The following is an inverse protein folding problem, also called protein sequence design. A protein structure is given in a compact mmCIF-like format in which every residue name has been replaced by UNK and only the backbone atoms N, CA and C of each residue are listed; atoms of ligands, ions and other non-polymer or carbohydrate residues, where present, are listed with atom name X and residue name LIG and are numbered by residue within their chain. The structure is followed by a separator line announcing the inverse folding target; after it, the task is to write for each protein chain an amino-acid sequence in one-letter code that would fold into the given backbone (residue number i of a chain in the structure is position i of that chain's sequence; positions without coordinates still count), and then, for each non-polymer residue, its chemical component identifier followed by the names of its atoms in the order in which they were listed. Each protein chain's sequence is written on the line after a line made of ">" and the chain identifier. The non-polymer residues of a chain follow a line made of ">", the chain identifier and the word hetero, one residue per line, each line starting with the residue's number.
data_IF_781513260494
#
_entry.id   IF_781513260494
#
_cell.length_a   1.000
_cell.length_b   1.000
_cell.length_c   1.000
_cell.angle_alpha   90.00
_cell.angle_beta   90.00
_cell.angle_gamma   90.00
#
_symmetry.space_group_name_H-M   'P 1'
#
loop_
_entity.id
_entity.type
_entity.pdbx_description
1 polymer ?
#
# COMPACT_ATOMS: atom_id res chain seq x y z
N UNK A 1 -5.37 90.92 7.86
CA UNK A 1 -3.70 90.19 7.75
C UNK A 1 -3.55 89.97 6.59
N UNK A 2 -3.01 90.85 5.63
CA UNK A 2 -2.27 89.94 4.50
C UNK A 2 -0.73 90.35 4.36
N UNK A 3 -0.31 89.48 4.91
CA UNK A 3 0.91 89.03 4.94
C UNK A 3 1.85 89.23 3.09
N UNK A 4 2.56 89.96 3.04
CA UNK A 4 3.21 89.82 1.22
C UNK A 4 3.76 88.85 1.00
N UNK A 5 5.07 88.28 1.91
CA UNK A 5 5.94 87.27 2.65
C UNK A 5 5.44 86.36 1.99
N UNK A 6 4.03 85.80 2.17
CA UNK A 6 3.60 84.65 2.86
C UNK A 6 2.13 84.18 2.07
N UNK A 7 1.79 83.77 1.07
CA UNK A 7 0.58 83.38 0.36
C UNK A 7 0.18 82.47 0.86
N UNK A 8 -0.78 82.48 1.92
CA UNK A 8 -1.88 81.22 2.41
C UNK A 8 -2.68 80.65 1.08
N UNK A 9 -2.97 80.90 0.24
CA UNK A 9 -4.10 80.82 -0.09
C UNK A 9 -3.06 79.87 -1.72
N UNK A 10 -1.95 80.16 -2.39
CA UNK A 10 -1.38 79.70 -2.72
C UNK A 10 -0.62 78.19 -1.93
N UNK A 11 -0.16 78.36 -1.08
CA UNK A 11 -0.17 77.24 0.11
C UNK A 11 -0.83 75.85 0.10
N UNK A 12 -2.46 76.85 0.70
CA UNK A 12 -3.39 75.94 0.61
C UNK A 12 -3.74 74.91 -1.04
N UNK A 13 -3.57 76.22 -1.85
CA UNK A 13 -3.98 74.95 -3.53
C UNK A 13 -2.91 73.70 -3.70
N UNK A 14 -1.57 74.23 -3.48
CA UNK A 14 -0.55 73.75 -3.46
C UNK A 14 -0.55 72.48 -2.50
N UNK A 15 -1.39 72.45 -1.26
CA UNK A 15 -1.62 70.90 -0.52
C UNK A 15 -2.31 70.44 -0.48
N UNK A 16 -3.60 70.81 -1.58
CA UNK A 16 -4.52 70.15 -2.15
C UNK A 16 -4.23 69.40 -3.64
N UNK A 17 -3.27 70.33 -4.39
CA UNK A 17 -3.24 69.83 -5.45
C UNK A 17 -2.08 68.38 -5.01
N UNK A 18 -1.11 68.22 -3.89
CA UNK A 18 -0.11 67.40 -3.62
C UNK A 18 -1.55 66.09 -3.23
N UNK A 19 -1.96 66.39 -2.39
CA UNK A 19 -3.36 65.60 -1.72
C UNK A 19 -3.66 64.41 -3.10
N UNK A 20 -3.54 65.73 -3.83
CA UNK A 20 -5.10 64.88 -5.20
C UNK A 20 -4.07 64.28 -6.17
N UNK A 21 -2.81 64.75 -6.61
CA UNK A 21 -1.75 64.04 -6.90
C UNK A 21 -1.25 62.45 -6.21
N UNK A 22 -1.22 62.62 -4.93
CA UNK A 22 -1.10 61.21 -4.17
C UNK A 22 -2.06 60.53 -4.39
N UNK A 23 -3.45 60.90 -4.46
CA UNK A 23 -4.86 59.71 -4.39
C UNK A 23 -4.99 59.55 -5.77
N UNK A 24 -4.03 60.38 -7.40
CA UNK A 24 -4.19 59.67 -8.23
C UNK A 24 -3.10 58.32 -8.42
N UNK A 25 -1.84 58.46 -7.84
CA UNK A 25 -0.68 57.58 -7.99
C UNK A 25 -1.51 56.27 -7.68
N UNK A 26 -1.64 56.58 -6.46
CA UNK A 26 -3.01 55.34 -5.51
C UNK A 26 -3.59 54.47 -6.51
N UNK A 27 -4.51 55.67 -7.17
CA UNK A 27 -5.71 55.41 -8.20
C UNK A 27 -5.03 54.09 -9.51
N UNK A 28 -3.68 54.66 -10.17
CA UNK A 28 -3.15 54.36 -10.93
C UNK A 28 -2.60 52.88 -10.58
N UNK A 29 -1.84 52.90 -9.31
CA UNK A 29 -1.26 51.83 -8.82
C UNK A 29 -2.90 50.30 -8.34
N UNK A 30 -3.63 50.52 -8.45
CA UNK A 30 -4.71 49.72 -7.73
C UNK A 30 -5.40 49.71 -9.13
N UNK A 31 -5.13 50.39 -10.43
CA UNK A 31 -5.63 49.90 -11.79
C UNK A 31 -4.72 49.01 -12.43
N UNK A 32 -3.41 48.89 -12.20
CA UNK A 32 -2.42 48.37 -12.91
C UNK A 32 -2.01 47.21 -12.34
N UNK A 33 -2.32 47.01 -10.80
CA UNK A 33 -2.27 45.73 -10.18
C UNK A 33 -3.55 44.83 -10.33
N UNK A 34 -4.74 46.02 -10.98
CA UNK A 34 -6.07 44.64 -10.38
C UNK A 34 -6.47 44.72 -8.93
N UNK A 35 -5.73 45.10 -8.17
CA UNK A 35 -6.09 44.66 -6.46
C UNK A 35 -5.95 45.92 -5.94
N UNK A 36 -7.14 46.16 -5.00
CA UNK A 36 -7.80 47.16 -3.90
C UNK A 36 -6.28 47.18 -2.53
N UNK A 37 -6.00 45.97 -2.55
CA UNK A 37 -4.37 46.19 -1.46
C UNK A 37 -3.53 45.74 -1.83
N UNK A 38 -3.05 46.14 -2.18
CA UNK A 38 -1.30 46.05 -3.04
C UNK A 38 -0.02 46.04 -2.02
N UNK A 39 -0.41 46.86 -0.49
CA UNK A 39 0.56 46.60 0.64
C UNK A 39 0.17 46.45 1.47
N UNK A 40 0.67 46.35 2.85
CA UNK A 40 0.03 46.21 3.96
C UNK A 40 0.13 47.69 4.43
N UNK A 41 0.56 49.01 4.06
CA UNK A 41 0.01 50.13 4.54
C UNK A 41 -1.37 50.46 3.89
N UNK A 42 -1.22 49.62 2.84
CA UNK A 42 -3.22 49.54 2.70
C UNK A 42 -4.39 49.37 3.58
N UNK A 43 -4.12 47.98 4.03
CA UNK A 43 -4.95 47.16 4.42
C UNK A 43 -4.47 46.29 5.25
N UNK A 44 -3.65 46.27 6.31
CA UNK A 44 -2.47 44.88 6.80
C UNK A 44 -3.48 44.12 7.37
N UNK A 45 -4.82 44.06 7.69
CA UNK A 45 -6.02 43.09 7.95
C UNK A 45 -6.27 42.29 6.88
N UNK A 46 -6.42 43.36 5.81
CA UNK A 46 -6.97 42.51 4.83
C UNK A 46 -6.13 41.99 3.83
N UNK A 47 -4.87 42.28 3.70
CA UNK A 47 -3.80 41.77 3.64
C UNK A 47 -3.59 40.28 4.14
N UNK A 48 -3.51 40.35 5.53
CA UNK A 48 -3.42 38.83 6.12
C UNK A 48 -4.27 38.20 6.04
N UNK A 49 -5.09 38.18 5.43
CA UNK A 49 -6.47 37.67 5.15
C UNK A 49 -6.51 37.05 4.34
N UNK A 50 -5.85 38.01 3.10
CA UNK A 50 -5.75 37.74 1.82
C UNK A 50 -4.21 36.62 1.40
N UNK A 51 -3.34 36.75 2.17
CA UNK A 51 -2.71 35.76 2.29
C UNK A 51 -2.59 34.91 2.49
N UNK A 52 -3.69 34.20 3.74
CA UNK A 52 -4.17 32.98 4.51
C UNK A 52 -4.87 32.09 3.41
N UNK A 53 -5.66 33.00 3.21
CA UNK A 53 -6.74 32.54 1.65
C UNK A 53 -5.44 31.82 0.42
N UNK A 54 -4.46 33.10 0.16
CA UNK A 54 -3.45 32.35 -1.20
C UNK A 54 -2.80 31.37 -0.71
N UNK A 55 -2.09 31.04 0.82
CA UNK A 55 -1.80 29.77 1.01
C UNK A 55 -2.75 28.92 1.03
N UNK A 56 -3.83 29.14 1.23
CA UNK A 56 -5.03 27.70 1.43
C UNK A 56 -5.39 27.47 -0.14
N UNK A 57 -5.52 28.23 -0.85
CA UNK A 57 -5.84 28.06 -2.25
C UNK A 57 -4.85 27.06 -2.98
N UNK A 58 -3.37 27.63 -2.99
CA UNK A 58 -2.03 27.20 -3.72
C UNK A 58 -2.05 25.60 -2.58
N UNK A 59 -2.53 24.99 -1.13
CA UNK A 59 -2.98 23.94 -0.65
C UNK A 59 -3.57 23.04 -0.77
N UNK A 60 -4.80 23.80 -1.55
CA UNK A 60 -5.97 22.84 -2.16
C UNK A 60 -5.68 22.53 -3.55
N UNK A 61 -4.94 23.63 -4.58
CA UNK A 61 -4.12 22.67 -5.65
C UNK A 61 -3.61 21.55 -5.30
N UNK A 62 -1.99 21.83 -4.50
CA UNK A 62 -1.87 20.37 -4.12
C UNK A 62 -1.94 19.35 -3.94
N UNK A 63 -3.24 19.45 -2.96
CA UNK A 63 -3.89 18.26 -2.46
C UNK A 63 -5.12 17.88 -3.94
N UNK A 64 -5.70 18.26 -4.81
CA UNK A 64 -6.02 18.14 -5.60
C UNK A 64 -5.18 17.70 -6.96
N UNK A 65 -3.98 17.32 -6.65
CA UNK A 65 -2.99 16.73 -7.32
C UNK A 65 -3.22 15.24 -6.67
N UNK A 66 -2.87 15.18 -5.28
CA UNK A 66 -2.65 14.22 -4.30
C UNK A 66 -3.77 13.37 -4.10
N UNK A 67 -4.94 13.79 -4.59
CA UNK A 67 -6.63 13.28 -4.50
C UNK A 67 -6.82 12.50 -6.10
N UNK A 68 -6.32 12.89 -7.22
CA UNK A 68 -5.96 11.85 -8.33
C UNK A 68 -5.30 11.14 -8.15
N UNK A 69 -3.71 11.58 -7.67
CA UNK A 69 -3.22 9.97 -7.37
C UNK A 69 -3.27 9.12 -6.83
N UNK A 70 -4.24 9.45 -5.59
CA UNK A 70 -4.95 8.51 -4.79
C UNK A 70 -6.17 7.78 -5.72
N UNK A 71 -6.84 8.71 -6.29
CA UNK A 71 -7.86 8.09 -7.55
C UNK A 71 -6.86 7.13 -8.64
N UNK A 72 -6.22 7.50 -9.18
CA UNK A 72 -5.37 6.71 -9.65
C UNK A 72 -5.02 4.99 -9.18
N UNK A 73 -4.27 5.39 -8.00
CA UNK A 73 -3.92 4.35 -6.96
C UNK A 73 -5.06 2.65 -7.39
N UNK A 74 -6.48 3.57 -6.83
CA UNK A 74 -7.59 3.25 -6.44
C UNK A 74 -8.19 2.17 -7.56
N UNK A 75 -7.83 3.15 -8.49
CA UNK A 75 -8.55 2.65 -9.93
C UNK A 75 -7.63 1.45 -10.48
N UNK A 76 -6.07 1.46 -10.31
CA UNK A 76 -5.04 0.34 -10.99
C UNK A 76 -5.31 -0.74 -9.89
N UNK A 77 -5.57 -0.54 -8.39
CA UNK A 77 -5.84 -1.51 -7.15
C UNK A 77 -7.03 -2.32 -7.76
N UNK A 78 -8.19 -1.31 -8.23
CA UNK A 78 -9.56 -1.94 -8.27
C UNK A 78 -9.78 -2.89 -9.37
N UNK A 79 -8.87 -2.88 -10.81
CA UNK A 79 -8.74 -3.57 -12.34
C UNK A 79 -8.30 -4.85 -11.27
N UNK A 80 -7.06 -4.63 -10.62
CA UNK A 80 -6.75 -6.22 -10.44
C UNK A 80 -7.46 -6.89 -9.38
N UNK A 81 -8.35 -6.29 -8.67
CA UNK A 81 -9.26 -7.19 -7.43
C UNK A 81 -10.23 -7.39 -8.79
N UNK A 82 -10.44 -6.83 -9.64
CA UNK A 82 -11.69 -7.18 -10.34
C UNK A 82 -10.99 -8.71 -11.00
N UNK A 83 -9.84 -8.98 -11.83
CA UNK A 83 -9.56 -10.14 -12.26
C UNK A 83 -9.32 -11.12 -11.01
N UNK A 84 -8.88 -11.13 -9.92
CA UNK A 84 -8.65 -12.00 -9.10
C UNK A 84 -9.62 -12.36 -8.48
N UNK A 85 -10.78 -11.85 -8.63
CA UNK A 85 -12.71 -11.87 -8.24
C UNK A 85 -12.90 -13.17 -9.30
N UNK A 86 -12.25 -12.84 -10.52
CA UNK A 86 -12.95 -13.77 -11.45
C UNK A 86 -12.24 -14.91 -11.43
N UNK A 87 -10.98 -15.33 -11.00
CA UNK A 87 -9.93 -16.30 -11.03
C UNK A 87 -10.83 -16.83 -9.42
N UNK A 88 -10.77 -16.22 -8.71
CA UNK A 88 -11.28 -16.99 -7.18
C UNK A 88 -12.57 -17.68 -7.46
N UNK A 89 -13.43 -16.82 -8.31
CA UNK A 89 -15.06 -17.43 -8.81
C UNK A 89 -14.70 -19.30 -9.94
N UNK A 90 -13.48 -18.75 -10.70
CA UNK A 90 -13.41 -20.01 -11.22
C UNK A 90 -12.59 -21.04 -10.46
N UNK A 91 -11.84 -21.19 -9.11
CA UNK A 91 -11.22 -21.80 -8.49
C UNK A 91 -12.27 -22.17 -7.87
N UNK A 92 -13.13 -21.64 -7.22
CA UNK A 92 -14.32 -22.30 -6.75
C UNK A 92 -15.26 -22.85 -7.18
N UNK A 93 -15.63 -22.86 -8.59
CA UNK A 93 -16.19 -23.54 -9.38
C UNK A 93 -15.05 -25.11 -9.91
N UNK A 94 -14.24 -24.67 -9.68
CA UNK A 94 -13.01 -26.08 -9.80
C UNK A 94 -13.44 -26.73 -8.83
N UNK A 95 -12.82 -26.30 -7.58
CA UNK A 95 -13.51 -27.09 -6.57
C UNK A 95 -15.03 -28.29 -6.36
N UNK A 96 -15.82 -27.23 -7.00
CA UNK A 96 -16.98 -27.62 -6.52
C UNK A 96 -17.42 -28.86 -8.13
N UNK A 97 -16.50 -28.81 -8.95
CA UNK A 97 -16.75 -29.89 -9.65
C UNK A 97 -15.86 -30.84 -9.54
N UNK A 98 -14.31 -30.54 -8.77
CA UNK A 98 -14.04 -31.86 -8.41
C UNK A 98 -14.65 -32.54 -6.50
N UNK A 99 -15.23 -31.97 -6.43
CA UNK A 99 -16.20 -32.62 -4.96
C UNK A 99 -17.11 -33.42 -5.43
N UNK A 100 -17.59 -33.39 -6.81
CA UNK A 100 -18.73 -34.55 -7.19
C UNK A 100 -17.92 -35.82 -7.70
N UNK A 101 -18.98 -37.17 -6.94
CA UNK A 101 -18.34 -38.16 -6.55
C UNK A 101 -18.06 -38.87 -8.02
N UNK A 102 -18.86 -38.35 -9.44
CA UNK A 102 -18.93 -38.73 -10.42
C UNK A 102 -17.47 -38.67 -10.96
N UNK A 103 -16.91 -38.17 -10.62
CA UNK A 103 -15.55 -37.59 -11.50
C UNK A 103 -14.15 -38.79 -10.96
N UNK A 104 -13.37 -39.44 -11.61
CA UNK A 104 -12.34 -40.16 -12.17
C UNK A 104 -11.22 -39.77 -11.04
N UNK A 105 -10.49 -40.41 -10.92
CA UNK A 105 -9.47 -40.11 -10.37
C UNK A 105 -7.86 -38.94 -11.18
N UNK A 106 -7.84 -39.57 -12.34
CA UNK A 106 -7.74 -38.93 -13.60
C UNK A 106 -7.93 -37.13 -14.05
N UNK A 107 -9.63 -37.03 -14.25
CA UNK A 107 -10.40 -36.34 -14.18
C UNK A 107 -10.22 -34.93 -12.97
N UNK A 108 -9.71 -35.59 -11.57
CA UNK A 108 -9.43 -34.63 -10.43
C UNK A 108 -7.79 -34.57 -10.52
N UNK A 109 -6.59 -34.99 -10.82
CA UNK A 109 -5.48 -34.48 -11.55
C UNK A 109 -5.79 -33.70 -12.28
N UNK A 110 -6.61 -33.31 -13.53
CA UNK A 110 -6.44 -32.59 -14.82
C UNK A 110 -7.08 -31.24 -14.13
N UNK A 111 -8.16 -31.04 -13.42
CA UNK A 111 -8.62 -30.09 -12.74
C UNK A 111 -7.74 -29.35 -11.47
N UNK A 112 -6.81 -30.49 -10.98
CA UNK A 112 -5.97 -29.72 -10.02
C UNK A 112 -4.65 -29.09 -10.70
N UNK A 113 -4.67 -29.64 -12.07
CA UNK A 113 -3.40 -28.78 -12.43
C UNK A 113 -4.07 -27.05 -12.90
N UNK A 114 -5.57 -26.96 -13.42
CA UNK A 114 -5.87 -25.91 -13.52
C UNK A 114 -5.83 -24.84 -12.17
N UNK A 115 -6.27 -26.04 -11.01
CA UNK A 115 -6.08 -24.73 -10.23
C UNK A 115 -4.55 -24.57 -9.83
N UNK A 116 -3.86 -24.95 -10.07
CA UNK A 116 -2.61 -24.72 -9.76
C UNK A 116 -2.04 -23.57 -10.81
N UNK A 117 -2.20 -23.54 -11.79
CA UNK A 117 -2.51 -22.77 -12.74
C UNK A 117 -2.99 -21.46 -12.73
N UNK A 118 -4.27 -21.33 -11.98
CA UNK A 118 -4.94 -19.97 -11.35
C UNK A 118 -4.91 -19.75 -10.28
N UNK A 119 -3.69 -20.16 -9.44
CA UNK A 119 -2.90 -19.88 -8.29
C UNK A 119 -1.44 -18.81 -8.52
N UNK A 120 -0.93 -19.66 -9.76
CA UNK A 120 -0.12 -19.07 -10.17
C UNK A 120 -0.11 -17.41 -10.74
N UNK A 121 -1.24 -17.51 -11.32
CA UNK A 121 -2.11 -16.17 -12.06
C UNK A 121 -2.44 -14.97 -10.69
N UNK A 122 -2.97 -15.62 -9.95
CA UNK A 122 -3.34 -15.13 -8.56
C UNK A 122 -1.73 -14.35 -8.12
N UNK A 123 -1.05 -15.46 -7.99
CA UNK A 123 0.14 -14.19 -7.15
C UNK A 123 1.14 -13.76 -8.53
N UNK A 124 0.83 -13.70 -9.71
CA UNK A 124 1.40 -12.95 -10.79
C UNK A 124 0.51 -12.06 -10.84
N UNK A 125 -0.67 -11.76 -10.85
CA UNK A 125 -1.18 -10.02 -10.61
C UNK A 125 -1.13 -9.39 -9.00
N UNK A 126 -0.85 -10.26 -8.39
CA UNK A 126 -0.22 -9.64 -6.72
C UNK A 126 1.38 -8.90 -7.04
N UNK A 127 1.95 -9.63 -7.61
CA UNK A 127 3.18 -9.06 -7.76
C UNK A 127 3.72 -8.55 -9.14
N UNK A 128 2.86 -8.47 -10.06
CA UNK A 128 2.75 -7.43 -11.76
C UNK A 128 2.21 -6.23 -11.24
N UNK A 129 0.87 -6.01 -10.61
CA UNK A 129 0.50 -4.55 -10.00
C UNK A 129 1.48 -3.97 -9.32
N UNK A 130 1.90 -2.79 -10.34
CA UNK A 130 2.70 -1.84 -10.03
C UNK A 130 1.65 -0.62 -9.97
N UNK A 131 2.14 0.67 -9.10
CA UNK A 131 1.40 2.27 -9.50
C UNK A 131 2.84 2.61 -9.24
N UNK A 132 3.56 3.42 -9.91
CA UNK A 132 4.75 4.52 -9.84
C UNK A 132 5.68 3.55 -9.12
N UNK A 133 6.26 2.66 -9.78
CA UNK A 133 7.01 2.08 -9.03
C UNK A 133 6.95 1.02 -7.75
N UNK A 134 6.13 0.77 -7.46
CA UNK A 134 5.02 0.75 -6.15
C UNK A 134 4.34 -0.59 -6.16
N UNK A 135 5.13 -1.69 -5.68
CA UNK A 135 3.89 -3.17 -5.44
C UNK A 135 2.82 -2.75 -4.33
N UNK A 136 1.59 -2.95 -5.39
CA UNK A 136 0.11 -2.89 -4.53
C UNK A 136 -0.25 -3.83 -3.71
N UNK A 137 -0.04 -5.01 -4.05
CA UNK A 137 -0.65 -6.33 -3.39
C UNK A 137 0.60 -7.20 -2.95
N UNK A 138 1.85 -7.38 -2.98
CA UNK A 138 2.85 -8.03 -2.10
C UNK A 138 2.88 -7.96 -0.90
N UNK A 139 2.11 -6.99 -0.07
CA UNK A 139 2.26 -6.76 1.11
C UNK A 139 3.10 -5.47 1.01
N UNK A 140 4.39 -5.14 0.42
CA UNK A 140 4.99 -3.53 1.05
C UNK A 140 4.34 -2.73 0.71
N UNK A 141 2.92 -2.31 0.27
CA UNK A 141 2.38 -1.15 0.19
C UNK A 141 1.91 -0.86 1.72
N UNK A 142 1.09 -1.83 2.00
CA UNK A 142 0.75 -1.66 3.71
C UNK A 142 -0.70 -0.25 3.13
N UNK A 143 -0.55 0.69 4.74
CA UNK A 143 -1.65 1.93 4.76
C UNK A 143 -0.38 2.99 4.47
N UNK A 144 -0.87 3.43 3.14
CA UNK A 144 -0.94 5.35 2.81
C UNK A 144 -1.51 6.38 2.98
N UNK A 145 -0.93 7.22 3.14
CA UNK A 145 -1.62 8.27 3.48
C UNK A 145 -1.74 9.76 2.86
N UNK A 146 -2.69 10.04 2.10
CA UNK A 146 -3.21 11.18 0.65
C UNK A 146 -3.19 12.38 1.38
N UNK A 147 -2.38 13.05 1.42
CA UNK A 147 -2.91 14.50 1.84
C UNK A 147 -4.19 15.58 0.69
N UNK A 148 -5.15 15.38 1.31
CA UNK A 148 -6.25 16.20 0.51
C UNK A 148 -7.07 17.35 0.98
N UNK A 149 -6.14 17.79 1.94
CA UNK A 149 -6.57 19.24 2.42
C UNK A 149 -5.33 20.27 2.69
N UNK A 150 -6.22 21.68 2.66
CA UNK A 150 -4.88 22.57 2.67
C UNK A 150 -4.46 22.68 4.22
N UNK A 151 -4.64 21.83 4.91
CA UNK A 151 -4.49 21.62 6.39
C UNK A 151 -4.54 20.11 6.58
N UNK A 152 -3.34 19.81 7.55
CA UNK A 152 -3.49 18.02 8.11
C UNK A 152 -4.24 17.21 7.71
N UNK A 153 -5.03 17.08 7.08
CA UNK A 153 -5.83 16.20 7.02
C UNK A 153 -5.61 15.17 5.93
N UNK A 154 -5.76 13.94 6.22
CA UNK A 154 -5.01 13.29 4.99
C UNK A 154 -6.26 12.23 4.95
N UNK A 155 -6.33 11.29 3.84
CA UNK A 155 -7.47 10.01 3.49
C UNK A 155 -6.31 9.03 3.63
N UNK A 156 -6.65 7.61 4.25
CA UNK A 156 -5.64 6.62 4.33
C UNK A 156 -6.05 5.55 3.55
N UNK A 157 -5.56 5.09 2.85
CA UNK A 157 -5.95 3.94 2.10
C UNK A 157 -5.03 2.40 2.56
N UNK A 158 -5.35 1.77 2.31
CA UNK A 158 -4.74 0.29 3.07
C UNK A 158 -4.91 -0.98 2.16
N UNK A 159 -3.96 -1.26 1.51
CA UNK A 159 -4.37 -2.42 0.28
C UNK A 159 -3.46 -3.35 1.39
N UNK A 160 -3.86 -4.39 1.34
CA UNK A 160 -3.53 -6.11 1.62
C UNK A 160 -3.00 -6.64 1.18
N UNK A 161 -2.15 -7.48 1.45
CA UNK A 161 -1.48 -8.79 0.45
C UNK A 161 -2.40 -9.59 0.21
N UNK A 162 -2.37 -9.96 -1.38
CA UNK A 162 -3.16 -10.83 -2.57
C UNK A 162 -2.02 -12.08 -2.80
N UNK A 163 -1.44 -12.49 -1.75
CA UNK A 163 -0.19 -13.43 -2.60
C UNK A 163 -0.71 -15.05 -1.65
N UNK A 164 -0.77 -16.29 -2.36
CA UNK A 164 -1.85 -17.21 -2.01
C UNK A 164 -1.12 -18.10 -0.83
N UNK A 165 0.57 -17.87 -0.88
CA UNK A 165 0.92 -18.52 0.05
C UNK A 165 0.98 -17.58 1.52
N UNK A 166 0.30 -16.93 1.85
CA UNK A 166 -0.15 -16.46 2.98
C UNK A 166 -1.37 -16.79 3.66
N UNK A 167 -1.24 -16.37 5.24
CA UNK A 167 -2.57 -17.04 6.08
C UNK A 167 -4.22 -16.33 5.91
N UNK A 168 -4.10 -14.87 5.50
CA UNK A 168 -5.10 -14.12 5.05
C UNK A 168 -5.96 -14.53 3.81
N UNK A 169 -5.29 -15.15 3.06
CA UNK A 169 -5.98 -16.12 1.48
C UNK A 169 -6.06 -17.15 1.46
N UNK A 170 -6.23 -18.05 2.83
CA UNK A 170 -6.67 -19.67 3.40
C UNK A 170 -5.35 -20.50 3.54
N UNK A 171 -5.57 -21.34 4.05
CA UNK A 171 -4.54 -22.46 4.15
C UNK A 171 -4.00 -22.38 5.64
N UNK A 172 -3.28 -23.58 5.79
CA UNK A 172 -3.41 -23.71 7.50
C UNK A 172 -1.86 -23.36 7.39
N UNK A 173 -1.71 -22.37 8.50
CA UNK A 173 -0.21 -21.70 9.48
C UNK A 173 0.21 -22.32 10.42
N UNK A 174 1.70 -22.55 10.62
CA UNK A 174 2.39 -23.15 11.62
C UNK A 174 3.49 -22.15 12.07
N UNK A 175 3.34 -21.28 13.31
CA UNK A 175 4.62 -20.61 13.23
C UNK A 175 5.19 -21.44 13.75
N UNK A 176 6.19 -21.77 13.80
CA UNK A 176 7.27 -22.24 14.71
C UNK A 176 7.92 -21.18 16.21
N UNK A 177 8.77 -21.41 17.12
CA UNK A 177 8.72 -20.94 17.59
C UNK A 177 10.19 -19.17 17.33
N UNK A 178 9.99 -18.58 18.45
CA UNK A 178 11.27 -17.72 17.96
C UNK A 178 12.45 -17.55 18.32
N UNK A 179 13.42 -18.21 17.43
CA UNK A 179 14.98 -19.09 17.19
C UNK A 179 15.85 -17.52 17.51
N UNK A 180 16.97 -17.57 18.19
CA UNK A 180 17.67 -16.61 18.28
C UNK A 180 18.49 -16.36 16.79
N UNK A 181 18.53 -15.65 16.30
CA UNK A 181 19.91 -14.76 14.78
C UNK A 181 20.77 -15.43 14.98
N UNK A 182 21.39 -16.43 15.92
CA UNK A 182 22.42 -17.11 15.70
C UNK A 182 22.20 -18.64 15.78
N UNK A 183 21.59 -18.96 15.48
CA UNK A 183 20.62 -20.67 15.74
C UNK A 183 21.13 -21.03 14.15
N UNK A 184 21.61 -22.36 14.08
CA UNK A 184 21.87 -23.21 13.37
C UNK A 184 21.59 -24.64 13.10
N UNK A 185 21.72 -25.09 11.99
CA UNK A 185 21.05 -26.72 12.95
C UNK A 185 22.31 -27.21 13.42
N UNK A 186 22.24 -28.38 14.34
CA UNK A 186 23.00 -28.88 15.15
C UNK A 186 23.05 -30.89 14.85
N UNK A 187 23.74 -31.41 15.21
CA UNK A 187 23.53 -32.83 15.23
C UNK A 187 21.81 -33.40 15.60
N UNK A 188 21.77 -32.62 17.27
CA UNK A 188 20.54 -32.63 18.35
C UNK A 188 19.48 -32.43 17.20
N UNK A 189 18.87 -31.50 16.49
CA UNK A 189 18.01 -31.05 16.01
C UNK A 189 18.07 -31.05 14.24
N UNK A 190 18.75 -31.72 13.67
CA UNK A 190 18.82 -32.11 12.16
C UNK A 190 17.30 -32.86 11.69
N UNK A 191 16.66 -33.42 12.14
CA UNK A 191 15.47 -34.02 11.76
C UNK A 191 14.05 -33.08 12.17
N UNK A 192 13.55 -33.22 11.03
CA UNK A 192 12.43 -32.51 10.89
C UNK A 192 11.51 -33.57 10.34
N UNK A 193 10.30 -33.67 11.45
CA UNK A 193 9.50 -34.17 10.79
C UNK A 193 7.82 -34.14 10.69
N UNK A 194 7.51 -34.43 9.72
CA UNK A 194 5.87 -34.01 9.68
C UNK A 194 4.92 -34.74 9.36
N UNK A 195 3.86 -34.65 9.80
CA UNK A 195 2.55 -35.82 9.61
C UNK A 195 1.73 -35.04 8.85
N UNK A 196 1.04 -35.07 7.70
CA UNK A 196 -0.03 -34.77 6.70
C UNK A 196 -1.03 -36.08 6.07
N UNK A 197 -2.42 -35.98 6.36
CA UNK A 197 -2.91 -36.93 5.58
C UNK A 197 -3.20 -36.11 4.17
N UNK A 198 -2.94 -36.66 3.32
CA UNK A 198 -2.66 -36.15 1.73
C UNK A 198 -4.52 -36.42 1.17
N UNK A 199 -4.71 -35.85 0.12
CA UNK A 199 -6.16 -35.64 -0.93
C UNK A 199 -6.93 -37.36 -0.31
N UNK A 200 -6.37 -38.13 -0.64
CA UNK A 200 -6.77 -39.51 -0.20
C UNK A 200 -6.90 -39.98 1.26
N UNK A 201 -6.96 -39.14 2.13
CA UNK A 201 -7.25 -39.66 3.66
C UNK A 201 -6.11 -40.61 3.94
N UNK A 202 -5.09 -40.57 3.51
CA UNK A 202 -3.68 -41.46 3.72
C UNK A 202 -2.36 -40.47 4.65
N UNK A 203 -1.89 -41.15 5.83
CA UNK A 203 -1.57 -40.48 6.58
C UNK A 203 0.05 -40.58 6.23
N UNK A 204 0.46 -39.65 5.55
CA UNK A 204 2.09 -39.33 4.96
C UNK A 204 2.80 -39.04 6.14
N UNK A 205 3.92 -39.48 6.29
CA UNK A 205 5.40 -38.82 7.35
C UNK A 205 6.19 -38.87 6.65
N UNK A 206 6.61 -37.23 6.69
CA UNK A 206 7.76 -36.84 5.82
C UNK A 206 8.88 -36.93 6.73
N UNK A 207 10.02 -37.12 7.04
CA UNK A 207 11.30 -36.79 7.52
C UNK A 207 12.26 -36.44 7.05
N UNK A 208 12.71 -35.25 6.99
CA UNK A 208 14.13 -34.39 6.02
C UNK A 208 15.09 -33.85 6.86
N UNK A 209 16.09 -34.20 6.62
CA UNK A 209 17.46 -34.36 7.35
C UNK A 209 17.70 -33.01 7.03
N UNK A 210 18.14 -31.93 7.55
CA UNK A 210 18.34 -30.31 7.32
C UNK A 210 20.13 -31.06 7.42
N UNK A 211 20.78 -29.75 6.97
CA UNK A 211 21.87 -29.56 6.51
C UNK A 211 22.86 -28.84 8.22
N UNK A 212 23.54 -30.00 8.81
CA UNK A 212 24.32 -29.20 10.05
C UNK A 212 25.09 -27.73 9.28
N UNK A 213 24.83 -26.75 10.54
CA UNK A 213 25.78 -25.82 10.20
C UNK A 213 25.03 -24.47 9.29
N UNK A 214 23.48 -25.27 8.53
CA UNK A 214 22.54 -24.21 7.81
C UNK A 214 22.17 -23.07 8.58
N UNK A 215 21.76 -21.71 8.34
CA UNK A 215 20.62 -20.76 9.14
C UNK A 215 19.11 -21.04 8.36
N UNK A 216 18.42 -20.02 9.00
CA UNK A 216 17.18 -20.62 9.29
C UNK A 216 16.46 -20.12 8.03
N UNK A 217 17.18 -19.28 7.06
CA UNK A 217 16.73 -18.82 5.78
C UNK A 217 17.08 -20.03 4.53
N UNK A 218 18.60 -20.73 4.78
CA UNK A 218 19.07 -21.63 4.22
C UNK A 218 17.89 -22.99 4.64
N UNK A 219 17.31 -23.27 5.53
CA UNK A 219 16.87 -24.12 5.99
C UNK A 219 15.23 -23.83 5.40
N UNK A 220 14.54 -22.76 5.37
CA UNK A 220 13.66 -22.20 4.68
C UNK A 220 13.55 -22.74 2.70
N UNK A 221 14.67 -22.30 2.55
CA UNK A 221 15.00 -22.47 1.21
C UNK A 221 15.53 -24.41 0.47
N UNK A 222 16.13 -25.31 1.70
CA UNK A 222 16.24 -26.25 1.88
C UNK A 222 14.64 -27.05 1.85
N UNK A 223 13.62 -26.73 2.40
CA UNK A 223 12.76 -27.59 2.59
C UNK A 223 11.88 -27.81 1.29
N UNK A 224 11.46 -25.93 1.11
CA UNK A 224 11.21 -25.56 -0.46
C UNK A 224 11.60 -26.53 -1.25
N UNK A 225 13.31 -26.76 -1.38
CA UNK A 225 13.41 -27.46 -2.55
C UNK A 225 13.45 -28.91 -2.83
N UNK A 226 13.14 -29.42 -1.19
CA UNK A 226 12.62 -31.12 -1.09
C UNK A 226 11.68 -31.73 -0.89
N UNK A 227 10.73 -30.93 -1.22
CA UNK A 227 9.31 -31.22 -0.99
C UNK A 227 8.21 -30.12 -1.12
N UNK A 228 6.98 -30.16 -2.00
CA UNK A 228 6.45 -29.11 -2.26
C UNK A 228 5.03 -29.44 -1.96
N UNK A 229 4.65 -30.46 -0.49
CA UNK A 229 3.40 -30.20 0.44
C UNK A 229 3.21 -28.74 1.27
N UNK A 230 5.04 -28.59 1.88
CA UNK A 230 4.72 -26.86 2.81
C UNK A 230 5.57 -26.12 2.07
N UNK A 231 4.80 -24.54 1.89
CA UNK A 231 5.58 -23.60 1.70
C UNK A 231 6.51 -23.05 3.22
N UNK A 232 8.15 -23.08 3.36
CA UNK A 232 8.70 -22.37 4.35
C UNK A 232 9.27 -21.15 4.14
N UNK A 233 8.76 -20.12 5.22
CA UNK A 233 9.69 -18.85 4.97
C UNK A 233 9.89 -18.68 6.27
N UNK A 234 10.48 -17.15 5.98
CA UNK A 234 11.29 -16.87 7.40
C UNK A 234 10.76 -15.41 8.04
N UNK A 235 9.88 -15.35 9.10
CA UNK A 235 9.34 -14.13 9.60
C UNK A 235 10.15 -12.92 9.76
N UNK A 236 10.20 -11.70 9.67
CA UNK A 236 11.10 -10.86 10.36
C UNK A 236 11.01 -10.95 11.92
N UNK A 237 10.91 -11.51 12.48
CA UNK A 237 11.15 -11.81 14.09
C UNK A 237 11.29 -13.32 14.32
N UNK A 238 12.25 -13.45 13.25
CA UNK A 238 13.32 -14.53 12.87
C UNK A 238 12.32 -15.78 13.74
N UNK A 239 11.25 -16.25 13.30
CA UNK A 239 10.56 -17.44 12.92
C UNK A 239 9.87 -18.31 11.65
N UNK A 240 10.70 -19.61 11.94
CA UNK A 240 10.28 -20.30 10.68
C UNK A 240 8.91 -20.70 10.52
N UNK A 241 8.05 -20.41 9.56
CA UNK A 241 6.43 -19.98 9.04
C UNK A 241 6.56 -20.94 8.02
N UNK A 242 5.61 -22.15 8.43
CA UNK A 242 5.35 -23.53 7.44
C UNK A 242 3.54 -22.91 6.87
N UNK A 243 3.65 -22.77 5.80
CA UNK A 243 2.62 -22.53 5.35
C UNK A 243 2.22 -24.20 4.53
N UNK A 244 1.14 -24.70 4.94
CA UNK A 244 0.13 -25.72 4.01
C UNK A 244 -0.88 -24.84 3.19
N UNK A 245 -1.13 -25.28 1.96
CA UNK A 245 -2.14 -25.31 0.94
C UNK A 245 -3.43 -26.19 1.76
N UNK A 246 -4.42 -26.09 2.18
CA UNK A 246 -5.45 -27.12 2.07
C UNK A 246 -5.13 -28.01 1.04
N UNK A 247 -4.95 -28.07 -0.10
CA UNK A 247 -4.91 -28.88 -1.25
C UNK A 247 -4.07 -29.63 -1.17
N UNK A 248 -2.76 -30.19 0.41
CA UNK A 248 -1.79 -30.56 0.30
C UNK A 248 -2.23 -31.29 1.70
N UNK A 249 -2.78 -30.76 2.49
CA UNK A 249 -2.74 -31.84 3.92
C UNK A 249 -4.62 -30.78 4.12
N UNK A 250 -5.59 -31.10 3.68
CA UNK A 250 -7.21 -30.53 4.06
C UNK A 250 -7.61 -30.96 5.43
N UNK A 251 -6.58 -31.59 6.35
CA UNK A 251 -6.94 -31.69 7.92
C UNK A 251 -5.57 -30.55 8.79
N UNK A 252 -4.63 -30.57 7.44
CA UNK A 252 -3.49 -29.19 7.99
C UNK A 252 -2.39 -30.86 8.30
N UNK A 253 -1.40 -29.80 9.24
CA UNK A 253 0.13 -30.69 9.58
C UNK A 253 0.45 -30.82 10.66
N UNK A 254 0.56 -32.01 11.52
CA UNK A 254 0.30 -32.81 13.07
C UNK A 254 2.55 -32.50 12.84
N UNK A 255 2.90 -31.41 13.39
CA UNK A 255 4.03 -31.92 13.73
C UNK A 255 4.84 -32.79 14.38
N UNK A 256 5.49 -33.30 14.25
CA UNK A 256 6.69 -33.76 15.55
C UNK A 256 7.71 -33.47 15.87
N UNK A 257 7.59 -32.53 17.26
CA UNK A 257 8.86 -32.54 17.83
C UNK A 257 9.46 -33.34 17.89
#
# INVERSE_FOLDING_TARGET
>A
MVSLNTNVAAMMTQRHLSQAADQNVESQRNLSSGYRINSASDDAAGLQISNTLHVQTRGIDVALRNAHDAYSVAQTAEGALHESSDILQRLRSLGLQAANGSHEQDDRKSLQQEVIALQDELDRVAITTTFADKNLFNGSYGSQSFHIGANANSISLALRNMRTHIPEMGGQHYLGDSLDKDWRVTRDNQQFAFEYQDNEGQAQSKVLTLKVGDNLEEVATYINAQQSVVDASVTQDHQLQFFTSTLNAPEGITWKG
#
